data_IF_782846312376
#
_entry.id   IF_782846312376
#
_cell.length_a   1.000
_cell.length_b   1.000
_cell.length_c   1.000
_cell.angle_alpha   90.00
_cell.angle_beta   90.00
_cell.angle_gamma   90.00
#
_symmetry.space_group_name_H-M   'P 1'
#
loop_
_entity.id
_entity.type
_entity.pdbx_description
1 polymer ?
#
# COMPACT_ATOMS: atom_id res chain seq x y z
N UNK A 1 50.97 -14.34 -42.23
CA UNK A 1 49.78 -13.55 -41.83
C UNK A 1 48.43 -13.94 -41.86
N UNK A 2 48.42 -13.83 -39.94
CA UNK A 2 46.61 -14.45 -39.88
C UNK A 2 46.23 -13.61 -38.92
N UNK A 3 45.16 -12.76 -39.56
CA UNK A 3 44.33 -11.46 -39.13
C UNK A 3 43.61 -11.82 -38.07
N UNK A 4 43.84 -12.10 -36.76
CA UNK A 4 42.60 -12.32 -35.37
C UNK A 4 41.77 -11.46 -35.50
N UNK A 5 40.64 -10.91 -36.44
CA UNK A 5 39.63 -10.06 -35.75
C UNK A 5 38.86 -9.85 -34.56
N UNK A 6 39.16 -9.33 -33.48
CA UNK A 6 38.96 -8.90 -31.99
C UNK A 6 37.51 -8.68 -32.52
N UNK A 7 36.43 -8.73 -32.43
CA UNK A 7 34.91 -8.38 -32.04
C UNK A 7 34.76 -7.83 -31.00
N UNK A 8 34.46 -6.48 -30.78
CA UNK A 8 34.11 -5.70 -29.12
C UNK A 8 32.41 -6.15 -28.89
N UNK A 9 32.59 -7.07 -28.00
CA UNK A 9 31.33 -7.42 -27.00
C UNK A 9 30.57 -6.17 -26.52
N UNK A 10 29.71 -5.40 -27.56
CA UNK A 10 29.15 -4.13 -26.85
C UNK A 10 27.90 -4.87 -25.90
N UNK A 11 28.37 -4.67 -24.74
CA UNK A 11 27.85 -4.85 -23.70
C UNK A 11 26.70 -3.75 -23.37
N UNK A 12 25.22 -4.42 -23.85
CA UNK A 12 24.17 -3.10 -23.76
C UNK A 12 23.50 -3.04 -21.72
N UNK A 13 24.04 -2.13 -21.64
CA UNK A 13 23.99 -1.81 -19.87
C UNK A 13 21.97 -1.77 -20.17
N UNK A 14 21.35 -2.85 -19.34
CA UNK A 14 19.96 -2.36 -19.26
C UNK A 14 19.60 -1.57 -18.22
N UNK A 15 19.60 -0.66 -17.89
CA UNK A 15 19.08 0.21 -16.79
C UNK A 15 17.83 -0.18 -16.91
N UNK A 16 17.31 -1.57 -15.71
CA UNK A 16 16.34 -1.58 -14.98
C UNK A 16 15.41 -0.03 -14.94
N UNK A 17 14.67 0.78 -14.96
CA UNK A 17 13.60 1.92 -14.30
C UNK A 17 12.99 1.46 -13.37
N UNK A 18 13.19 1.18 -12.13
CA UNK A 18 12.58 0.81 -11.14
C UNK A 18 11.36 1.76 -10.70
N UNK A 19 10.08 1.41 -11.44
CA UNK A 19 8.98 2.32 -11.33
C UNK A 19 9.29 2.81 -10.00
N UNK A 20 9.27 4.32 -9.83
CA UNK A 20 9.26 5.03 -8.15
C UNK A 20 7.80 4.53 -7.54
N UNK A 21 7.84 4.04 -6.88
CA UNK A 21 6.65 3.69 -5.78
C UNK A 21 5.79 5.35 -5.52
N UNK A 22 4.57 5.46 -6.27
CA UNK A 22 3.95 6.39 -5.36
C UNK A 22 2.79 6.22 -4.72
N UNK A 23 2.28 5.46 -3.95
CA UNK A 23 1.59 5.11 -2.89
C UNK A 23 1.78 4.47 -1.64
N UNK A 24 1.45 4.24 -0.37
CA UNK A 24 1.41 3.80 0.41
C UNK A 24 0.44 2.34 0.66
N UNK A 25 0.96 1.02 1.10
CA UNK A 25 0.57 -0.26 1.58
C UNK A 25 0.32 0.08 2.99
N UNK A 26 -1.40 0.26 2.98
CA UNK A 26 -2.38 0.73 4.43
C UNK A 26 -3.19 -0.52 4.75
N UNK A 27 -2.68 -1.73 5.77
CA UNK A 27 -3.54 -2.01 6.52
C UNK A 27 -4.19 -1.79 7.86
N UNK A 28 -5.72 -1.95 7.25
CA UNK A 28 -6.71 -2.10 8.41
C UNK A 28 -6.79 -3.04 9.20
N UNK A 29 -6.77 -3.02 10.82
CA UNK A 29 -6.62 -4.12 11.77
C UNK A 29 -8.01 -3.89 12.43
N UNK A 30 -8.84 -4.71 12.39
CA UNK A 30 -9.40 -4.85 14.10
C UNK A 30 -9.03 -4.68 15.18
N UNK A 31 -10.09 -4.57 16.45
CA UNK A 31 -9.93 -4.96 17.92
C UNK A 31 -8.88 -6.00 18.27
N UNK A 32 -8.74 -6.89 17.50
CA UNK A 32 -8.25 -8.01 18.04
C UNK A 32 -6.65 -7.83 17.44
N UNK A 33 -6.41 -6.81 16.52
CA UNK A 33 -5.14 -6.45 15.56
C UNK A 33 -5.22 -7.28 14.05
N UNK A 34 -6.00 -8.54 14.25
CA UNK A 34 -6.26 -9.06 13.24
C UNK A 34 -6.21 -7.87 11.84
N UNK A 35 -5.43 -8.20 10.53
CA UNK A 35 -5.94 -7.51 8.98
C UNK A 35 -6.88 -8.14 8.56
N UNK A 36 -7.38 -6.77 8.10
CA UNK A 36 -9.12 -6.89 7.52
C UNK A 36 -9.56 -6.68 6.24
N UNK A 37 -8.59 -5.58 6.07
CA UNK A 37 -8.30 -4.75 4.11
C UNK A 37 -7.50 -4.58 4.40
N UNK A 38 -6.80 -4.07 3.47
CA UNK A 38 -5.50 -3.79 2.99
C UNK A 38 -5.75 -2.81 1.33
N UNK A 39 -5.03 -1.89 1.39
CA UNK A 39 -4.77 -0.84 0.53
C UNK A 39 -3.80 -0.15 0.24
N UNK A 40 -3.78 0.09 -1.08
CA UNK A 40 -2.90 0.97 -1.62
C UNK A 40 -3.13 2.49 -2.30
N UNK A 41 -3.09 3.38 -1.67
CA UNK A 41 -3.18 5.10 -1.49
C UNK A 41 -2.20 5.46 -2.11
N UNK A 42 -2.18 6.67 -2.87
CA UNK A 42 -1.11 7.74 -3.43
C UNK A 42 -0.98 8.64 -2.62
N UNK A 43 0.51 8.80 -2.47
CA UNK A 43 1.17 9.70 -1.64
C UNK A 43 0.43 10.87 -1.72
N UNK A 44 -0.10 11.91 -0.38
CA UNK A 44 -1.44 12.85 -0.44
C UNK A 44 -2.38 12.66 -0.83
N UNK A 45 -3.00 11.51 -1.54
CA UNK A 45 -4.34 10.99 -1.71
C UNK A 45 -5.19 10.50 -0.58
N UNK A 46 -6.74 10.47 -0.85
CA UNK A 46 -7.52 9.20 -0.50
C UNK A 46 -7.89 8.28 -0.64
N UNK A 47 -8.58 7.46 -0.15
CA UNK A 47 -9.33 6.19 -0.90
C UNK A 47 -10.22 5.34 0.19
N UNK A 48 -11.82 5.21 -0.24
CA UNK A 48 -12.48 4.14 0.75
C UNK A 48 -12.16 3.03 0.58
N UNK A 49 -11.72 2.86 1.59
CA UNK A 49 -11.59 1.29 2.01
C UNK A 49 -12.59 0.65 2.77
N UNK A 50 -12.80 -0.44 2.64
CA UNK A 50 -14.48 -1.52 2.85
C UNK A 50 -13.65 -2.59 3.90
N UNK A 51 -13.55 -2.21 5.16
CA UNK A 51 -13.80 -3.68 5.90
C UNK A 51 -14.77 -4.45 5.85
N UNK A 52 -14.83 -5.99 5.53
CA UNK A 52 -15.51 -6.85 5.36
C UNK A 52 -16.30 -7.22 6.57
N UNK A 53 -17.79 -6.95 6.55
CA UNK A 53 -18.48 -7.77 7.54
C UNK A 53 -17.98 -8.93 8.51
N UNK A 54 -17.34 -9.67 7.69
CA UNK A 54 -16.90 -11.39 8.26
C UNK A 54 -15.86 -10.98 8.90
N UNK A 55 -15.01 -9.77 9.25
CA UNK A 55 -14.26 -9.48 9.77
C UNK A 55 -13.87 -8.90 10.96
N UNK A 56 -14.79 -8.14 11.11
CA UNK A 56 -14.95 -7.19 11.90
C UNK A 56 -15.27 -8.34 13.36
N UNK A 57 -14.40 -7.73 14.55
CA UNK A 57 -14.38 -8.69 15.85
C UNK A 57 -15.58 -9.06 16.41
N UNK A 58 -15.70 -10.09 17.33
CA UNK A 58 -17.03 -10.95 17.55
C UNK A 58 -18.22 -9.83 17.94
N UNK A 59 -19.54 -9.47 17.88
CA UNK A 59 -20.33 -9.15 18.06
C UNK A 59 -20.56 -7.36 17.32
N UNK A 60 -19.99 -7.81 15.68
CA UNK A 60 -19.97 -6.31 15.19
C UNK A 60 -20.58 -6.20 13.75
N UNK A 61 -21.93 -5.79 14.20
CA UNK A 61 -23.13 -6.49 12.99
C UNK A 61 -22.93 -5.60 11.00
N UNK A 62 -21.81 -5.04 11.40
CA UNK A 62 -21.37 -4.00 9.75
C UNK A 62 -20.13 -3.76 9.39
N UNK A 63 -19.93 -3.76 8.08
CA UNK A 63 -18.94 -3.68 7.49
C UNK A 63 -18.54 -2.15 7.55
N UNK A 64 -17.71 -1.56 7.09
CA UNK A 64 -17.42 0.01 7.87
C UNK A 64 -16.71 0.16 6.25
N UNK A 65 -16.63 1.74 5.92
CA UNK A 65 -16.10 1.83 4.52
C UNK A 65 -15.32 2.99 5.04
N UNK A 66 -14.21 2.97 5.48
CA UNK A 66 -12.99 3.91 5.71
C UNK A 66 -12.90 4.88 4.27
N UNK A 67 -13.11 5.98 4.59
CA UNK A 67 -12.38 7.19 3.56
C UNK A 67 -11.20 7.80 4.11
N UNK A 68 -10.11 6.51 4.21
CA UNK A 68 -8.44 6.55 4.51
C UNK A 68 -7.81 8.20 3.76
N UNK A 69 -7.29 8.75 4.46
CA UNK A 69 -6.39 9.92 3.70
C UNK A 69 -5.33 9.65 4.37
N UNK A 70 -3.99 9.85 3.17
CA UNK A 70 -2.18 9.30 3.76
C UNK A 70 -1.76 11.09 2.66
N UNK A 71 -1.07 11.28 3.80
CA UNK A 71 -0.21 12.40 2.97
C UNK A 71 1.33 12.07 2.37
N UNK A 72 1.99 12.71 2.68
CA UNK A 72 3.17 12.56 1.57
C UNK A 72 4.35 11.45 2.19
N UNK A 73 4.43 11.37 3.46
CA UNK A 73 5.18 11.11 4.53
C UNK A 73 4.17 9.10 4.66
N UNK A 74 2.87 8.98 4.23
CA UNK A 74 2.41 8.04 4.63
C UNK A 74 1.68 8.07 6.04
N UNK A 75 2.11 9.27 6.84
CA UNK A 75 0.82 9.40 7.36
C UNK A 75 -0.51 9.04 7.31
N UNK A 76 -1.01 8.48 8.06
CA UNK A 76 -2.56 7.98 8.03
C UNK A 76 -3.69 9.16 8.56
N UNK A 77 -4.63 8.94 8.29
CA UNK A 77 -6.17 9.49 8.52
C UNK A 77 -7.11 9.14 7.95
N UNK A 78 -8.44 9.60 8.99
CA UNK A 78 -9.73 9.53 8.18
C UNK A 78 -9.84 10.87 7.78
N UNK A 79 -10.79 10.72 6.44
CA UNK A 79 -11.30 11.95 6.72
C UNK A 79 -13.37 12.37 6.49
N UNK A 80 -13.32 13.23 7.70
CA UNK A 80 -14.48 13.31 8.51
C UNK A 80 -14.97 11.87 9.05
N UNK A 81 -14.28 10.98 9.12
CA UNK A 81 -14.87 9.79 10.52
C UNK A 81 -13.90 9.47 11.51
N UNK A 82 -14.03 8.67 12.41
CA UNK A 82 -13.32 8.18 13.40
C UNK A 82 -13.84 6.87 13.32
N UNK A 83 -12.34 5.89 13.74
CA UNK A 83 -11.76 4.43 14.23
C UNK A 83 -13.04 3.90 15.06
N UNK A 84 -13.92 2.87 13.97
CA UNK A 84 -14.93 2.52 14.97
C UNK A 84 -14.75 1.21 15.36
N UNK A 85 -14.86 0.63 17.05
CA UNK A 85 -15.02 -0.29 17.47
C UNK A 85 -13.03 -0.68 17.89
N UNK A 86 -12.08 0.23 17.99
CA UNK A 86 -11.15 0.13 18.27
C UNK A 86 -10.33 -0.50 17.43
N UNK A 87 -10.65 -0.13 15.97
CA UNK A 87 -10.39 -0.78 14.67
C UNK A 87 -8.90 0.90 14.73
N UNK A 88 -8.13 0.42 13.95
CA UNK A 88 -7.15 1.08 13.42
C UNK A 88 -6.34 0.76 11.89
N UNK A 89 -5.21 1.77 11.51
CA UNK A 89 -4.48 1.49 10.40
C UNK A 89 -3.15 1.67 10.47
N UNK A 90 -2.28 0.56 10.14
CA UNK A 90 -1.08 1.40 9.61
C UNK A 90 -0.18 0.97 8.26
N UNK A 91 0.43 1.74 8.21
CA UNK A 91 1.98 1.35 7.13
C UNK A 91 2.43 0.23 6.79
N UNK A 92 2.15 -0.60 6.22
CA UNK A 92 3.69 -1.93 5.93
C UNK A 92 4.29 -1.43 4.62
N UNK A 93 4.57 -0.87 4.31
CA UNK A 93 5.26 -0.74 2.84
C UNK A 93 4.72 0.37 1.89
N UNK A 94 5.24 0.60 1.08
CA UNK A 94 5.20 1.46 -0.49
C UNK A 94 4.78 0.19 -1.48
N UNK A 95 3.53 0.93 -2.44
CA UNK A 95 3.47 0.54 -3.69
C UNK A 95 2.95 1.36 -4.45
#
# INVERSE_FOLDING_TARGET
MKLSASVPLCAVLATAASAAQTSCQIEILNVNQAVVATACIPFGGTQYVLQPEHNAGPGLPRGINYHITVNENCGIGLVDQEWAHGDSARKVGLC
#
